data_IF_013451337510
#
_entry.id   IF_013451337510
#
_cell.length_a   1.000
_cell.length_b   1.000
_cell.length_c   1.000
_cell.angle_alpha   90.00
_cell.angle_beta   90.00
_cell.angle_gamma   90.00
#
_symmetry.space_group_name_H-M   'P 1'
#
loop_
_entity.id
_entity.type
_entity.pdbx_description
1 polymer ?
#
# COMPACT_ATOMS: atom_id res chain seq x y z
N UNK A 1 -3.89 24.54 7.04
CA UNK A 1 -3.02 23.51 7.50
C UNK A 1 -2.18 22.28 6.11
N UNK A 2 -3.19 21.73 5.46
CA UNK A 2 -2.09 21.21 4.25
C UNK A 2 -0.83 22.04 3.91
N UNK A 3 -1.30 23.10 3.47
CA UNK A 3 0.00 23.82 2.68
C UNK A 3 1.21 23.67 4.11
N UNK A 4 0.75 24.05 5.02
CA UNK A 4 1.60 24.39 6.20
C UNK A 4 1.87 23.01 6.91
N UNK A 5 1.43 21.94 6.56
CA UNK A 5 1.93 20.32 6.98
C UNK A 5 3.01 20.27 6.17
N UNK A 6 2.56 20.54 4.77
CA UNK A 6 3.61 20.06 3.03
C UNK A 6 4.81 21.32 3.92
N UNK A 7 4.64 22.31 3.58
CA UNK A 7 6.12 23.27 4.29
C UNK A 7 6.51 22.16 4.96
N UNK A 8 6.21 22.06 6.40
CA UNK A 8 7.03 21.58 7.36
C UNK A 8 7.94 20.29 7.15
N UNK A 9 6.79 19.31 6.15
CA UNK A 9 7.58 18.23 5.77
C UNK A 9 8.59 18.23 5.07
N UNK A 10 8.45 19.40 3.93
CA UNK A 10 9.81 19.78 3.00
C UNK A 10 10.66 20.41 3.98
N UNK A 11 10.46 21.21 5.03
CA UNK A 11 11.58 21.86 6.12
C UNK A 11 12.57 20.49 6.87
N UNK A 12 11.67 19.57 7.11
CA UNK A 12 12.36 18.66 8.26
C UNK A 12 12.93 17.64 6.88
N UNK A 13 13.18 17.59 5.50
CA UNK A 13 13.46 17.13 4.50
C UNK A 13 13.35 15.47 4.20
N UNK A 14 12.08 15.07 5.18
CA UNK A 14 11.56 13.60 4.89
C UNK A 14 11.56 13.01 3.93
N UNK A 15 12.62 11.65 4.21
CA UNK A 15 13.27 10.94 3.13
C UNK A 15 12.32 10.46 2.06
N UNK A 16 11.00 9.86 2.75
CA UNK A 16 9.41 9.61 2.01
C UNK A 16 8.34 10.27 2.44
N UNK A 17 7.39 10.83 1.60
CA UNK A 17 6.53 11.33 1.64
C UNK A 17 5.24 10.68 1.14
N UNK A 18 4.08 10.68 1.42
CA UNK A 18 2.66 9.99 0.85
C UNK A 18 1.60 11.00 0.66
N UNK A 19 1.50 11.33 -0.39
CA UNK A 19 0.16 11.90 -0.61
C UNK A 19 -1.13 10.70 -0.54
N UNK A 20 -1.99 10.86 0.52
CA UNK A 20 -2.78 10.04 0.30
C UNK A 20 -4.16 11.21 0.09
N UNK A 21 -5.50 10.39 -0.64
CA UNK A 21 -6.56 11.02 -0.55
C UNK A 21 -7.67 10.50 0.46
N UNK A 22 -8.41 10.48 1.44
CA UNK A 22 -9.33 9.89 2.27
C UNK A 22 -10.30 9.04 1.46
N UNK A 23 -10.28 7.59 1.82
CA UNK A 23 -10.91 6.58 1.88
C UNK A 23 -11.45 6.55 2.92
N UNK A 24 -13.06 6.89 3.37
CA UNK A 24 -13.74 6.38 4.31
C UNK A 24 -14.04 5.12 4.28
N UNK A 25 -14.29 4.50 5.71
CA UNK A 25 -14.47 3.16 5.93
C UNK A 25 -15.91 2.73 6.16
N UNK A 26 -16.58 1.93 6.10
CA UNK A 26 -17.74 1.71 6.04
C UNK A 26 -18.08 1.61 8.00
N UNK A 27 -17.51 1.26 8.20
CA UNK A 27 -17.22 1.60 10.31
C UNK A 27 -17.02 2.21 10.85
N UNK A 28 -16.42 3.77 9.84
CA UNK A 28 -16.00 4.90 10.75
C UNK A 28 -17.24 5.94 11.22
N UNK A 29 -16.56 6.74 11.84
CA UNK A 29 -17.52 7.33 12.56
C UNK A 29 -17.98 8.64 11.59
N UNK A 30 -16.80 8.75 10.19
CA UNK A 30 -17.06 9.71 9.41
C UNK A 30 -17.35 8.53 8.01
N UNK A 31 -18.62 8.44 7.79
CA UNK A 31 -19.00 7.53 6.39
C UNK A 31 -18.68 8.12 5.28
N UNK A 32 -18.68 7.52 4.32
CA UNK A 32 -18.59 7.75 2.62
C UNK A 32 -20.02 8.90 2.51
N UNK A 33 -20.81 8.81 2.99
CA UNK A 33 -22.24 9.73 2.43
C UNK A 33 -21.71 11.08 3.25
N UNK A 34 -21.18 11.21 4.61
CA UNK A 34 -21.22 12.41 4.68
C UNK A 34 -19.59 13.00 4.49
N UNK A 35 -18.54 12.54 4.18
CA UNK A 35 -17.56 13.22 3.67
C UNK A 35 -17.78 13.71 2.08
N UNK A 36 -18.55 12.94 1.61
CA UNK A 36 -18.51 12.94 0.00
C UNK A 36 -18.95 14.11 -0.41
N UNK A 37 -20.15 14.68 0.70
CA UNK A 37 -21.35 15.86 0.19
C UNK A 37 -20.00 17.27 1.33
N UNK A 38 -19.21 17.01 1.75
CA UNK A 38 -17.84 18.36 2.26
C UNK A 38 -17.00 18.87 1.78
N UNK A 39 -16.55 17.44 0.84
CA UNK A 39 -15.20 17.86 -0.18
C UNK A 39 -15.82 17.72 -1.76
N UNK A 40 -15.30 18.78 -2.09
CA UNK A 40 -15.53 19.16 -3.73
C UNK A 40 -14.26 18.34 -4.00
N UNK A 41 -14.91 17.61 -5.26
CA UNK A 41 -13.28 16.44 -5.82
C UNK A 41 -12.31 17.33 -6.78
N UNK A 42 -12.96 18.45 -7.29
CA UNK A 42 -12.22 19.66 -7.63
C UNK A 42 -10.81 20.05 -7.10
N UNK A 43 -11.15 20.49 -5.72
CA UNK A 43 -10.59 20.75 -4.39
C UNK A 43 -9.34 19.62 -4.44
N UNK A 44 -9.75 18.63 -4.37
CA UNK A 44 -9.21 17.62 -3.86
C UNK A 44 -7.77 17.48 -4.83
N UNK A 45 -7.82 17.52 -6.01
CA UNK A 45 -7.48 17.73 -7.31
C UNK A 45 -6.19 18.51 -7.43
N UNK A 46 -6.81 19.76 -7.09
CA UNK A 46 -5.61 21.19 -7.16
C UNK A 46 -4.71 21.06 -6.02
N UNK A 47 -4.99 20.71 -4.64
CA UNK A 47 -4.40 20.30 -3.60
C UNK A 47 -3.02 19.32 -4.47
N UNK A 48 -3.70 17.90 -4.83
CA UNK A 48 -2.80 16.88 -5.31
C UNK A 48 -1.66 17.49 -6.30
N UNK A 49 -2.03 17.98 -7.46
CA UNK A 49 -1.54 19.08 -8.46
C UNK A 49 -0.43 19.99 -7.47
N UNK A 50 -0.87 20.86 -6.76
CA UNK A 50 0.26 21.79 -5.88
C UNK A 50 0.74 20.89 -5.26
N UNK A 51 1.08 20.10 -4.03
CA UNK A 51 1.91 19.12 -3.81
C UNK A 51 2.37 18.40 -4.49
N UNK A 52 2.35 17.56 -6.36
CA UNK A 52 2.94 17.24 -6.58
C UNK A 52 3.99 18.18 -7.39
N UNK A 53 3.79 19.57 -7.45
CA UNK A 53 4.80 20.18 -7.62
C UNK A 53 5.73 20.88 -7.32
N UNK A 54 5.04 20.91 -5.83
CA UNK A 54 6.13 21.44 -4.70
C UNK A 54 7.38 20.53 -4.42
N UNK A 55 6.38 19.05 -4.31
CA UNK A 55 7.68 17.91 -3.72
C UNK A 55 8.25 17.67 -5.33
N UNK A 56 8.36 17.86 -6.24
CA UNK A 56 8.67 18.10 -7.74
C UNK A 56 9.93 18.93 -7.30
N UNK A 57 9.87 20.64 -7.02
CA UNK A 57 10.86 21.67 -6.81
C UNK A 57 11.71 21.48 -5.75
N UNK A 58 11.55 20.42 -4.66
CA UNK A 58 12.20 20.11 -3.41
C UNK A 58 13.00 18.78 -3.94
N UNK A 59 13.20 18.69 -4.92
CA UNK A 59 13.43 16.96 -5.50
C UNK A 59 13.44 16.16 -5.19
N UNK A 60 11.92 15.86 -4.90
CA UNK A 60 11.13 14.51 -4.67
C UNK A 60 10.29 14.00 -6.05
N UNK A 61 10.54 12.39 -6.00
CA UNK A 61 9.85 12.43 -7.17
C UNK A 61 8.87 10.65 -6.98
N UNK A 62 7.99 10.64 -7.77
CA UNK A 62 6.83 9.58 -7.39
C UNK A 62 7.34 8.21 -7.69
N UNK A 63 7.47 7.39 -6.58
CA UNK A 63 8.37 6.20 -7.07
C UNK A 63 7.28 4.70 -6.93
N UNK A 64 5.87 5.09 -6.57
CA UNK A 64 4.94 4.51 -6.08
C UNK A 64 3.67 4.57 -5.90
N UNK A 65 2.67 4.02 -6.47
CA UNK A 65 1.31 3.83 -6.54
C UNK A 65 0.24 3.42 -5.81
N UNK A 66 -0.89 3.39 -5.31
CA UNK A 66 -1.91 2.26 -4.91
C UNK A 66 -3.15 3.20 -5.08
N UNK A 67 -4.35 2.43 -5.27
CA UNK A 67 -5.95 2.98 -5.35
C UNK A 67 -6.40 2.26 -4.50
N UNK A 68 -7.02 2.62 -3.66
CA UNK A 68 -7.86 2.51 -2.14
C UNK A 68 -9.59 2.23 -3.27
N UNK A 69 -10.17 1.03 -2.73
CA UNK A 69 -11.34 1.16 -2.64
C UNK A 69 -12.29 2.15 -1.66
N UNK A 70 -13.38 3.17 -2.47
CA UNK A 70 -13.92 3.98 -2.25
C UNK A 70 -13.49 5.17 -1.30
N UNK A 71 -12.29 5.37 -2.31
CA UNK A 71 -11.03 7.19 -2.27
C UNK A 71 -11.89 7.87 -3.15
N UNK A 72 -12.24 9.03 -1.93
CA UNK A 72 -13.15 10.54 -2.73
C UNK A 72 -12.20 10.83 -3.89
N UNK A 73 -13.02 11.36 -4.84
CA UNK A 73 -12.82 12.05 -6.03
C UNK A 73 -12.23 11.28 -7.31
N UNK A 74 -11.64 9.46 -7.08
CA UNK A 74 -11.56 8.71 -7.61
C UNK A 74 -9.98 9.00 -7.88
N UNK A 75 -9.26 8.97 -6.70
CA UNK A 75 -7.87 9.73 -6.53
C UNK A 75 -7.05 8.67 -6.57
N UNK A 76 -5.68 9.10 -6.13
CA UNK A 76 -4.84 7.78 -5.97
C UNK A 76 -3.86 8.45 -4.61
N UNK A 77 -3.20 7.10 -4.20
CA UNK A 77 -2.09 7.54 -3.18
C UNK A 77 -1.02 7.52 -3.79
N UNK A 78 0.07 8.51 -3.95
CA UNK A 78 1.17 9.04 -4.38
C UNK A 78 2.59 8.91 -3.91
N UNK A 79 3.64 7.98 -3.39
CA UNK A 79 4.97 8.22 -2.75
C UNK A 79 5.61 8.90 -3.34
N UNK A 80 6.21 9.63 -2.51
CA UNK A 80 7.42 10.64 -3.38
C UNK A 80 8.38 10.30 -2.36
N UNK A 81 9.63 10.50 -2.89
CA UNK A 81 11.18 10.13 -2.25
C UNK A 81 12.17 10.82 -2.79
N UNK A 82 13.12 11.24 -2.03
CA UNK A 82 14.29 11.81 -2.77
C UNK A 82 15.18 10.81 -2.98
N UNK A 83 16.20 10.95 -3.79
CA UNK A 83 17.11 10.34 -4.65
C UNK A 83 17.50 9.18 -3.65
N UNK A 84 17.68 7.84 -4.34
CA UNK A 84 18.66 7.12 -3.20
C UNK A 84 17.56 6.75 -2.30
N UNK A 85 16.47 7.15 -1.76
CA UNK A 85 15.44 6.60 -0.68
C UNK A 85 14.27 5.98 -1.15
N UNK A 86 14.25 5.17 -2.06
CA UNK A 86 13.09 4.66 -2.51
C UNK A 86 12.93 3.18 -1.65
N UNK A 87 12.09 3.30 -0.96
CA UNK A 87 10.95 2.31 -0.15
C UNK A 87 10.62 1.05 -1.28
N UNK A 88 12.02 0.03 -1.21
CA UNK A 88 11.89 -1.26 -2.29
C UNK A 88 10.91 -2.00 -1.59
N UNK A 89 10.13 -2.42 -0.45
CA UNK A 89 9.19 -2.91 0.67
C UNK A 89 8.14 -1.97 -0.21
N UNK A 90 7.35 -0.72 -0.52
CA UNK A 90 6.22 -0.53 -0.86
C UNK A 90 6.52 -0.77 -2.42
N UNK A 91 7.50 -0.71 -3.65
CA UNK A 91 7.81 -0.77 -4.88
C UNK A 91 6.93 -2.63 -4.78
N UNK A 92 7.52 -3.23 -4.15
CA UNK A 92 7.35 -5.08 -4.12
C UNK A 92 5.76 -5.23 -3.97
N UNK A 93 5.41 -4.61 -2.55
CA UNK A 93 4.21 -4.90 -2.45
C UNK A 93 2.84 -3.99 -3.35
N UNK A 94 3.25 -2.84 -3.78
CA UNK A 94 1.93 -2.57 -4.87
C UNK A 94 2.38 -3.05 -6.14
N UNK A 95 3.86 -3.52 -6.87
CA UNK A 95 3.74 -4.24 -8.07
C UNK A 95 3.18 -5.42 -8.18
N UNK A 96 2.81 -6.23 -6.95
CA UNK A 96 2.19 -7.23 -6.72
C UNK A 96 2.90 -8.12 -7.33
N UNK A 97 4.60 -8.44 -8.03
CA UNK A 97 5.28 -8.72 -8.49
C UNK A 97 6.26 -10.07 -7.89
N UNK A 98 5.91 -10.14 -6.49
CA UNK A 98 6.73 -10.83 -5.47
C UNK A 98 6.01 -12.08 -4.57
N UNK A 99 6.79 -13.35 -4.35
CA UNK A 99 6.19 -13.85 -3.17
C UNK A 99 6.13 -13.13 -1.95
N UNK A 100 5.04 -13.15 -1.57
CA UNK A 100 5.23 -12.91 -0.08
C UNK A 100 4.69 -14.01 0.71
N UNK A 101 5.30 -13.77 2.12
CA UNK A 101 4.97 -15.39 2.83
C UNK A 101 4.69 -14.87 4.31
N UNK A 102 2.81 -15.13 4.76
CA UNK A 102 2.08 -14.60 5.28
C UNK A 102 2.25 -15.56 6.73
N UNK A 103 2.95 -14.71 7.79
CA UNK A 103 3.01 -15.84 8.72
C UNK A 103 2.34 -15.67 10.03
N UNK A 104 2.13 -16.54 10.72
CA UNK A 104 0.96 -16.06 11.77
C UNK A 104 -0.46 -17.06 11.76
N UNK A 105 -1.13 -16.64 12.36
CA UNK A 105 -2.50 -17.33 12.42
C UNK A 105 -3.44 -16.17 11.61
N UNK A 106 -4.29 -16.86 10.76
CA UNK A 106 -4.87 -15.64 9.64
C UNK A 106 -4.35 -14.87 8.54
N UNK A 107 -2.51 -14.86 8.70
CA UNK A 107 -1.82 -14.48 7.57
C UNK A 107 -1.66 -15.41 5.68
N UNK A 108 -1.73 -14.27 5.40
CA UNK A 108 -2.00 -14.90 3.97
C UNK A 108 -1.13 -14.79 3.22
N UNK A 109 -0.63 -16.04 2.54
CA UNK A 109 0.64 -16.19 1.64
C UNK A 109 0.24 -15.45 0.24
N UNK A 110 1.06 -15.12 -0.45
CA UNK A 110 1.16 -14.50 -1.74
C UNK A 110 1.79 -15.32 -2.63
N UNK A 111 1.68 -15.88 -3.81
CA UNK A 111 2.61 -16.07 -4.44
C UNK A 111 2.71 -15.82 -5.91
N UNK A 112 3.48 -15.26 -6.27
CA UNK A 112 3.97 -14.62 -7.75
C UNK A 112 4.73 -16.09 -8.86
N UNK A 113 4.45 -15.99 -9.49
CA UNK A 113 5.16 -16.69 -10.46
C UNK A 113 5.54 -15.70 -11.87
N UNK A 114 6.94 -15.66 -11.86
CA UNK A 114 7.21 -14.85 -13.25
C UNK A 114 6.97 -15.52 -14.40
N UNK A 115 6.45 -16.63 -14.67
CA UNK A 115 6.62 -16.79 -16.28
C UNK A 115 5.04 -16.58 -16.80
N UNK A 116 4.10 -16.97 -15.83
CA UNK A 116 2.65 -17.01 -16.46
C UNK A 116 2.15 -15.29 -15.76
N UNK A 117 2.89 -14.86 -14.91
CA UNK A 117 2.47 -13.35 -14.64
C UNK A 117 1.60 -14.06 -13.53
N UNK A 118 1.17 -15.24 -13.14
CA UNK A 118 0.38 -15.57 -12.29
C UNK A 118 0.26 -14.73 -10.92
N UNK A 119 -0.87 -14.64 -10.06
CA UNK A 119 -0.87 -14.44 -8.58
C UNK A 119 -1.87 -15.61 -7.94
N UNK A 120 -1.30 -16.21 -7.23
CA UNK A 120 -2.46 -17.29 -6.32
C UNK A 120 -1.88 -17.01 -4.84
N UNK A 121 -3.00 -17.25 -3.82
CA UNK A 121 -2.87 -17.18 -2.36
C UNK A 121 -3.17 -18.10 -1.70
N UNK A 122 -2.39 -18.42 -0.61
CA UNK A 122 -2.90 -19.27 0.36
C UNK A 122 -2.97 -18.88 1.61
N UNK A 123 -4.08 -19.24 2.78
CA UNK A 123 -4.42 -18.57 3.94
C UNK A 123 -4.11 -19.16 4.64
N UNK A 124 -3.42 -18.93 5.88
CA UNK A 124 -3.39 -19.70 7.28
C UNK A 124 -4.27 -19.20 8.03
N UNK A 125 -4.83 -20.98 8.71
CA UNK A 125 -6.18 -20.65 10.05
C UNK A 125 -6.34 -19.85 10.03
N UNK A 126 -7.45 -18.83 10.42
CA UNK A 126 -7.91 -18.17 11.45
C UNK A 126 -7.67 -18.20 12.59
N UNK A 127 -8.28 -19.53 13.34
CA UNK A 127 -8.66 -20.19 14.45
C UNK A 127 -7.30 -20.11 15.29
N UNK A 128 -6.60 -19.54 16.47
CA UNK A 128 -5.42 -19.83 16.98
C UNK A 128 -5.24 -21.31 17.02
N UNK A 129 -6.26 -21.97 17.63
CA UNK A 129 -6.14 -23.78 18.09
C UNK A 129 -5.86 -24.10 16.67
N UNK A 130 -6.37 -24.34 15.52
CA UNK A 130 -6.11 -25.03 14.06
C UNK A 130 -4.78 -24.48 13.51
N UNK A 131 -4.34 -23.01 13.63
CA UNK A 131 -3.16 -22.74 13.37
C UNK A 131 -2.05 -23.68 14.24
N UNK A 132 -1.86 -23.60 15.37
CA UNK A 132 -1.26 -23.94 16.18
C UNK A 132 -1.10 -25.60 16.43
N UNK A 133 -2.17 -25.93 15.71
CA UNK A 133 -1.96 -27.74 15.61
C UNK A 133 -1.59 -27.96 14.36
N UNK A 134 -1.85 -26.81 13.44
CA UNK A 134 -1.13 -27.54 11.99
C UNK A 134 -0.02 -26.85 11.18
N UNK A 135 0.74 -25.72 12.25
CA UNK A 135 1.74 -25.00 11.92
C UNK A 135 2.87 -25.91 11.17
N UNK A 136 3.04 -26.70 11.79
CA UNK A 136 4.48 -27.36 10.66
C UNK A 136 4.17 -28.43 9.74
N UNK A 137 3.32 -28.83 9.32
CA UNK A 137 2.04 -28.46 8.02
C UNK A 137 2.33 -27.71 7.18
N UNK A 138 1.82 -26.16 7.60
CA UNK A 138 1.67 -25.33 6.96
C UNK A 138 3.09 -25.02 6.55
N UNK A 139 3.99 -24.98 7.28
CA UNK A 139 5.30 -24.39 6.89
C UNK A 139 6.04 -25.51 5.99
N UNK A 140 5.91 -26.54 5.83
CA UNK A 140 6.36 -27.41 5.14
C UNK A 140 5.59 -27.66 3.39
N UNK A 141 4.48 -27.14 3.35
CA UNK A 141 3.81 -26.73 2.26
C UNK A 141 4.13 -25.06 1.58
N UNK A 142 4.65 -24.35 2.39
CA UNK A 142 5.14 -23.26 1.86
C UNK A 142 6.96 -23.53 1.15
N UNK A 143 6.83 -24.30 1.47
CA UNK A 143 8.60 -24.60 1.80
C UNK A 143 8.57 -25.44 0.39
N UNK A 144 8.40 -26.71 0.51
CA UNK A 144 7.30 -27.08 -0.63
C UNK A 144 7.45 -26.46 -1.94
N UNK A 145 6.27 -25.20 -1.55
CA UNK A 145 5.91 -24.27 -3.13
C UNK A 145 7.22 -23.39 -3.42
N UNK A 146 7.71 -22.95 -2.12
CA UNK A 146 9.16 -22.04 -2.88
C UNK A 146 9.82 -22.77 -3.58
N UNK A 147 10.50 -24.39 -3.60
CA UNK A 147 11.17 -24.84 -3.72
C UNK A 147 10.83 -25.40 -5.22
N UNK A 148 9.73 -25.75 -5.37
CA UNK A 148 9.41 -25.84 -6.65
C UNK A 148 9.05 -24.80 -7.77
N UNK A 149 9.39 -23.72 -7.32
CA UNK A 149 9.81 -22.88 -8.20
C UNK A 149 10.85 -22.09 -8.35
N UNK A 150 11.97 -22.20 -7.88
CA UNK A 150 13.63 -22.16 -7.97
C UNK A 150 14.37 -23.10 -9.09
N UNK A 151 13.70 -24.24 -9.30
CA UNK A 151 13.71 -25.17 -9.81
C UNK A 151 12.81 -24.89 -11.58
#
# INVERSE_FOLDING_TARGET
DWDDTLEKLLAYRSENITLHTLAPKRSATWDFSQVKGEIAEERVANWLAAGRARLSAAGYYPYYLYRQRRIVAGQENSGYTLPGYEGIYNIIMMEERATVLGLGGGGMSKWFDPVSLEVSRTPNPKCPATYRDRIKELVAEKVNKLMARVN
#
